data_IF_551782659610
#
_entry.id   IF_551782659610
#
_cell.length_a   1.000
_cell.length_b   1.000
_cell.length_c   1.000
_cell.angle_alpha   90.00
_cell.angle_beta   90.00
_cell.angle_gamma   90.00
#
_symmetry.space_group_name_H-M   'P 1'
#
loop_
_entity.id
_entity.type
_entity.pdbx_description
1 polymer ?
#
# COMPACT_ATOMS: atom_id res chain seq x y z
N UNK A 1 16.41 53.63 -28.11
CA UNK A 1 15.97 53.59 -26.93
C UNK A 1 14.88 52.37 -26.85
N UNK A 2 13.96 51.97 -27.32
CA UNK A 2 13.14 50.51 -27.35
C UNK A 2 13.65 49.47 -27.33
N UNK A 3 14.92 48.89 -28.83
CA UNK A 3 15.07 48.39 -28.84
C UNK A 3 15.81 47.52 -27.72
N UNK A 4 16.96 47.98 -26.86
CA UNK A 4 17.95 47.42 -26.03
C UNK A 4 16.51 46.99 -24.56
N UNK A 5 15.39 47.78 -24.33
CA UNK A 5 14.22 47.75 -23.43
C UNK A 5 14.02 46.28 -23.91
N UNK A 6 13.41 46.34 -24.62
CA UNK A 6 12.54 45.21 -25.56
C UNK A 6 13.52 44.07 -25.37
N UNK A 7 14.88 43.84 -25.93
CA UNK A 7 15.88 42.45 -26.03
C UNK A 7 15.96 42.26 -24.21
N UNK A 8 16.11 43.79 -23.01
CA UNK A 8 16.40 43.37 -22.17
C UNK A 8 15.03 42.23 -21.27
N UNK A 9 13.83 43.14 -21.65
CA UNK A 9 12.30 42.11 -21.56
C UNK A 9 12.52 40.74 -21.79
N UNK A 10 12.55 40.45 -23.09
CA UNK A 10 12.85 39.41 -23.85
C UNK A 10 13.92 38.37 -22.70
N UNK A 11 14.87 38.89 -22.23
CA UNK A 11 16.12 38.27 -22.39
C UNK A 11 15.59 37.81 -20.08
N UNK A 12 14.67 38.85 -19.56
CA UNK A 12 14.70 38.61 -18.23
C UNK A 12 13.10 37.60 -18.21
N UNK A 13 12.16 37.81 -19.40
CA UNK A 13 11.08 36.63 -19.51
C UNK A 13 11.28 35.62 -19.25
N UNK A 14 12.53 35.09 -20.40
CA UNK A 14 12.95 33.61 -20.61
C UNK A 14 14.21 33.80 -19.98
N UNK A 15 14.73 33.96 -19.19
CA UNK A 15 15.27 33.64 -17.65
C UNK A 15 14.21 33.69 -16.32
N UNK A 16 13.16 34.02 -16.44
CA UNK A 16 12.72 34.00 -15.45
C UNK A 16 11.47 32.81 -15.94
N UNK A 17 11.01 32.35 -17.00
CA UNK A 17 10.58 30.57 -17.72
C UNK A 17 11.39 29.90 -17.20
N UNK A 18 12.43 29.85 -17.71
CA UNK A 18 13.67 28.71 -17.63
C UNK A 18 14.17 28.65 -15.93
N UNK A 19 14.22 29.63 -14.91
CA UNK A 19 14.50 29.58 -13.70
C UNK A 19 13.35 28.76 -12.62
N UNK A 20 11.72 28.87 -13.33
CA UNK A 20 10.26 28.72 -12.95
C UNK A 20 10.57 26.59 -13.49
N UNK A 21 10.84 26.83 -14.47
CA UNK A 21 10.64 25.04 -14.83
C UNK A 21 11.67 24.55 -14.06
N UNK A 22 12.86 25.06 -13.88
CA UNK A 22 13.94 24.44 -13.34
C UNK A 22 13.53 23.94 -11.92
N UNK A 23 13.10 24.60 -11.27
CA UNK A 23 12.89 25.13 -9.87
C UNK A 23 11.35 23.95 -9.68
N UNK A 24 10.52 23.95 -10.88
CA UNK A 24 9.71 22.83 -10.68
C UNK A 24 9.51 21.47 -10.66
N UNK A 25 10.86 21.54 -12.08
CA UNK A 25 11.07 19.83 -12.03
C UNK A 25 11.77 19.16 -10.75
N UNK A 26 12.92 20.75 -10.43
CA UNK A 26 13.46 19.96 -9.02
C UNK A 26 12.54 19.60 -7.33
N UNK A 27 11.22 20.54 -7.50
CA UNK A 27 10.04 19.99 -6.62
C UNK A 27 9.39 18.69 -7.09
N UNK A 28 9.42 18.25 -8.55
CA UNK A 28 8.70 17.15 -8.94
C UNK A 28 9.61 15.68 -8.57
N UNK A 29 10.78 15.94 -8.89
CA UNK A 29 11.69 15.00 -8.26
C UNK A 29 12.08 14.95 -7.00
N UNK A 30 11.79 15.97 -6.21
CA UNK A 30 11.60 15.92 -4.48
C UNK A 30 10.30 15.02 -4.28
N UNK A 31 9.23 14.98 -4.98
CA UNK A 31 8.21 14.08 -4.35
C UNK A 31 8.26 12.81 -4.79
N UNK A 32 8.83 12.09 -5.99
CA UNK A 32 8.79 11.34 -6.35
C UNK A 32 10.21 10.33 -5.53
N UNK A 33 10.79 11.12 -5.05
CA UNK A 33 11.89 10.54 -4.33
C UNK A 33 11.26 10.07 -2.83
N UNK A 34 10.32 10.75 -2.33
CA UNK A 34 9.79 10.63 -1.36
C UNK A 34 8.56 9.69 -1.08
N UNK A 35 8.26 9.15 -2.38
CA UNK A 35 7.45 8.00 -2.99
C UNK A 35 8.07 6.98 -2.71
N UNK A 36 9.22 7.10 -3.66
CA UNK A 36 10.31 6.54 -3.64
C UNK A 36 11.17 5.67 -2.40
N UNK A 37 11.09 6.52 -1.64
CA UNK A 37 11.69 6.12 0.06
C UNK A 37 11.00 5.24 0.48
N UNK A 38 9.30 5.44 0.41
CA UNK A 38 8.44 4.41 0.72
C UNK A 38 8.55 3.06 0.04
N UNK A 39 8.46 2.72 -0.87
CA UNK A 39 8.59 1.90 -1.65
C UNK A 39 9.71 1.04 -1.17
N UNK A 40 10.83 1.88 -0.98
CA UNK A 40 12.06 1.31 -0.65
C UNK A 40 11.92 0.35 0.99
N UNK A 41 11.44 1.33 1.99
CA UNK A 41 11.33 0.83 2.81
C UNK A 41 10.57 -0.21 3.02
N UNK A 42 8.86 -0.64 2.21
CA UNK A 42 8.23 -1.98 1.68
C UNK A 42 8.98 -3.17 1.64
N UNK A 43 10.09 -2.69 0.46
CA UNK A 43 10.96 -3.52 -0.11
C UNK A 43 11.79 -4.03 1.19
N UNK A 44 12.57 -3.33 1.87
CA UNK A 44 13.15 -3.55 3.03
C UNK A 44 12.52 -4.70 3.86
N UNK A 45 10.95 -4.40 4.22
CA UNK A 45 10.05 -5.09 4.97
C UNK A 45 9.80 -6.42 4.48
N UNK A 46 9.38 -6.23 3.31
CA UNK A 46 9.15 -7.70 1.99
C UNK A 46 10.24 -8.50 2.12
N UNK A 47 11.48 -8.09 2.20
CA UNK A 47 12.52 -9.20 1.80
C UNK A 47 13.02 -9.73 3.18
N UNK A 48 12.83 -8.67 4.40
CA UNK A 48 12.74 -9.48 5.85
C UNK A 48 11.81 -10.77 6.03
N UNK A 49 10.44 -10.23 5.56
CA UNK A 49 9.37 -11.65 5.31
C UNK A 49 9.32 -12.60 4.65
N UNK A 50 10.10 -12.75 3.60
CA UNK A 50 10.17 -13.14 2.27
C UNK A 50 10.88 -14.87 3.27
N UNK A 51 12.38 -13.78 3.53
CA UNK A 51 13.52 -14.64 4.14
C UNK A 51 12.43 -15.27 5.39
N UNK A 52 11.86 -14.77 6.19
CA UNK A 52 11.39 -15.50 6.92
C UNK A 52 10.06 -16.53 7.06
N UNK A 53 9.75 -16.87 5.94
CA UNK A 53 8.54 -17.36 5.26
C UNK A 53 7.49 -16.38 5.87
N UNK A 54 7.03 -15.30 6.20
CA UNK A 54 6.21 -14.70 7.03
C UNK A 54 5.25 -14.29 6.08
N UNK A 55 3.85 -14.53 6.30
CA UNK A 55 2.50 -13.79 5.05
C UNK A 55 2.74 -12.73 4.67
N UNK A 56 3.23 -11.98 6.08
CA UNK A 56 3.19 -10.36 5.54
C UNK A 56 3.65 -10.08 4.18
N UNK A 57 4.64 -10.85 4.22
CA UNK A 57 5.21 -10.67 2.40
C UNK A 57 4.54 -10.48 1.50
N UNK A 58 3.29 -11.40 1.31
CA UNK A 58 2.63 -11.14 0.09
C UNK A 58 1.93 -9.94 0.18
N UNK A 59 1.06 -8.90 1.22
CA UNK A 59 0.44 -7.85 1.19
C UNK A 59 1.71 -6.89 1.30
N UNK A 60 3.17 -7.12 1.76
CA UNK A 60 3.97 -6.06 1.52
C UNK A 60 4.17 -6.01 0.16
N UNK A 61 4.72 -6.80 -0.41
CA UNK A 61 4.99 -6.91 -1.99
C UNK A 61 3.07 -6.62 -2.84
N UNK A 62 2.59 -6.30 -2.73
CA UNK A 62 1.19 -6.03 -3.34
C UNK A 62 1.54 -4.22 -3.03
N UNK A 63 1.73 -3.71 -1.78
CA UNK A 63 1.92 -2.73 -1.85
C UNK A 63 2.84 -1.84 -1.95
N UNK A 64 4.43 -2.38 -1.92
CA UNK A 64 5.43 -1.93 -2.45
C UNK A 64 5.10 -1.66 -4.42
N UNK A 65 4.65 -2.99 -4.73
CA UNK A 65 4.76 -2.46 -6.30
C UNK A 65 3.64 -1.45 -6.46
N UNK A 66 2.32 -0.99 -5.98
CA UNK A 66 1.77 0.04 -5.94
C UNK A 66 2.26 1.37 -5.60
N UNK A 67 2.84 1.27 -4.70
CA UNK A 67 3.73 2.49 -4.58
C UNK A 67 4.73 2.64 -5.45
N UNK A 68 5.58 2.07 -5.68
CA UNK A 68 6.52 2.10 -7.38
C UNK A 68 5.81 2.51 -8.36
N UNK A 69 4.29 2.48 -8.54
CA UNK A 69 3.46 2.75 -10.07
C UNK A 69 3.05 4.04 -9.55
N UNK A 70 2.50 4.71 -8.35
CA UNK A 70 2.13 5.43 -7.33
C UNK A 70 2.94 7.08 -7.92
N UNK A 71 4.43 6.61 -7.50
CA UNK A 71 5.94 7.20 -7.39
C UNK A 71 5.99 7.63 -8.89
N UNK A 72 6.34 6.67 -10.16
CA UNK A 72 6.34 7.01 -11.22
C UNK A 72 5.02 7.92 -11.67
N UNK A 73 3.60 7.74 -11.35
CA UNK A 73 2.88 8.44 -12.05
C UNK A 73 2.75 10.05 -11.37
N UNK A 74 3.42 10.08 -10.23
CA UNK A 74 3.45 11.24 -9.72
C UNK A 74 4.92 12.03 -10.22
N UNK A 75 5.53 11.36 -10.97
CA UNK A 75 7.32 11.98 -11.51
C UNK A 75 6.63 12.79 -13.46
N UNK A 76 5.03 12.01 -13.86
CA UNK A 76 4.65 11.85 -15.11
C UNK A 76 3.32 12.55 -15.19
N UNK A 77 2.74 12.54 -14.38
CA UNK A 77 0.82 12.65 -14.27
C UNK A 77 0.59 14.02 -14.10
N UNK A 78 -0.23 14.96 -14.62
CA UNK A 78 -1.74 15.50 -14.08
C UNK A 78 -1.99 15.64 -12.77
N UNK A 79 -1.04 15.97 -11.83
CA UNK A 79 -1.43 16.10 -10.33
C UNK A 79 -2.11 17.18 -10.08
N UNK A 80 -3.18 17.87 -9.48
CA UNK A 80 -3.48 18.89 -9.38
C UNK A 80 -3.27 19.16 -7.73
N UNK A 81 -2.43 18.60 -6.69
CA UNK A 81 -2.07 18.87 -5.63
C UNK A 81 -1.26 17.89 -5.58
N UNK A 82 -0.06 17.46 -6.18
CA UNK A 82 0.68 16.20 -5.70
C UNK A 82 2.02 16.19 -4.63
N UNK A 83 1.20 17.40 -3.60
CA UNK A 83 1.82 17.74 -2.15
C UNK A 83 0.89 16.98 -1.28
N UNK A 84 -0.42 17.36 -1.54
CA UNK A 84 -1.01 16.91 -0.85
C UNK A 84 -1.49 15.31 -0.71
N UNK A 85 -0.82 14.22 -2.08
CA UNK A 85 -1.09 13.14 -2.28
C UNK A 85 0.09 12.47 -1.87
N UNK A 86 1.63 13.14 -1.86
CA UNK A 86 2.82 12.71 -1.35
C UNK A 86 2.45 12.69 0.25
N UNK A 87 2.11 13.34 1.45
CA UNK A 87 1.77 13.40 2.24
C UNK A 87 0.81 12.56 2.71
N UNK A 88 -0.20 12.48 1.99
CA UNK A 88 -0.88 10.83 2.03
C UNK A 88 -0.19 9.68 1.90
N UNK A 89 0.36 9.81 1.19
CA UNK A 89 0.80 7.87 0.43
C UNK A 89 1.90 7.92 2.30
N UNK A 90 2.97 8.96 2.46
CA UNK A 90 3.77 8.60 3.35
C UNK A 90 3.02 8.42 4.93
N UNK A 91 1.87 9.09 5.01
CA UNK A 91 1.27 9.01 6.08
C UNK A 91 0.28 7.25 6.04
N UNK A 92 -0.18 7.21 4.97
CA UNK A 92 -0.93 5.93 4.52
C UNK A 92 0.23 4.74 5.11
N UNK A 93 1.49 4.65 4.03
CA UNK A 93 2.16 3.86 4.57
C UNK A 93 3.20 3.36 6.02
N UNK A 94 3.23 4.64 6.97
CA UNK A 94 3.43 4.74 8.28
C UNK A 94 2.50 3.84 8.91
N UNK A 95 1.14 4.21 8.80
CA UNK A 95 -0.37 3.16 9.72
C UNK A 95 0.11 1.91 9.64
N UNK A 96 0.68 1.24 8.34
CA UNK A 96 0.86 0.00 8.07
C UNK A 96 2.43 -0.77 8.81
N UNK A 97 3.40 0.49 8.60
CA UNK A 97 5.00 -0.28 8.93
C UNK A 97 4.92 0.23 10.54
N UNK A 98 3.97 1.03 11.08
CA UNK A 98 4.44 1.31 12.52
C UNK A 98 3.10 0.05 13.24
N UNK A 99 2.20 -0.74 12.79
CA UNK A 99 1.65 -1.57 13.40
C UNK A 99 2.49 -2.67 13.32
N UNK A 100 2.50 -2.91 11.82
CA UNK A 100 3.94 -3.92 11.90
C UNK A 100 5.27 -4.35 12.74
N UNK A 101 5.66 -2.41 13.09
CA UNK A 101 6.66 -2.82 13.91
C UNK A 101 6.24 -2.58 15.41
N UNK A 102 4.85 -2.09 16.35
CA UNK A 102 4.66 -2.32 17.08
C UNK A 102 4.26 -3.79 17.58
N UNK A 103 3.86 -4.67 16.42
CA UNK A 103 3.72 -5.87 16.34
C UNK A 103 4.27 -6.84 16.85
N UNK A 104 5.56 -6.75 16.05
CA UNK A 104 6.91 -7.11 16.15
C UNK A 104 7.60 -7.12 17.97
N UNK A 105 7.54 -5.79 18.17
CA UNK A 105 7.81 -5.25 19.43
C UNK A 105 7.06 -6.13 20.69
N UNK A 106 6.00 -6.37 20.56
CA UNK A 106 5.00 -7.16 21.43
C UNK A 106 5.42 -8.71 21.24
N UNK A 107 5.80 -9.22 20.45
CA UNK A 107 5.93 -10.82 20.37
C UNK A 107 7.39 -10.59 20.48
N UNK A 108 8.76 -10.04 19.81
CA UNK A 108 10.24 -9.58 20.82
C UNK A 108 9.81 -9.96 22.76
N UNK A 109 9.37 -8.81 22.73
CA UNK A 109 9.09 -8.56 24.66
C UNK A 109 8.92 -10.05 25.13
N UNK A 110 7.69 -10.63 24.28
CA UNK A 110 7.14 -12.08 25.11
C UNK A 110 8.63 -13.30 24.90
N UNK A 111 9.02 -12.61 23.85
CA UNK A 111 10.18 -13.97 23.68
C UNK A 111 11.57 -13.59 24.52
N UNK A 112 11.63 -12.24 24.82
CA UNK A 112 12.86 -11.86 25.92
C UNK A 112 12.46 -12.28 27.47
N UNK A 113 11.13 -12.72 28.05
CA UNK A 113 10.83 -13.08 29.50
C UNK A 113 10.60 -11.40 29.84
N UNK A 114 10.67 -10.62 29.31
CA UNK A 114 10.60 -9.20 30.23
C UNK A 114 9.57 -8.86 30.38
N UNK A 115 8.40 -9.65 31.01
CA UNK A 115 7.46 -9.43 31.01
C UNK A 115 6.81 -8.26 32.56
N UNK A 116 7.07 -6.75 32.34
CA UNK A 116 6.80 -6.34 33.18
C UNK A 116 5.66 -6.02 33.32
N UNK A 117 4.34 -6.25 33.88
CA UNK A 117 2.86 -6.56 33.37
C UNK A 117 2.26 -7.52 32.72
N UNK A 118 1.72 -8.50 33.30
CA UNK A 118 1.15 -9.70 32.38
C UNK A 118 -0.67 -9.44 31.77
N UNK A 119 -0.87 -7.90 31.89
CA UNK A 119 -2.21 -7.44 31.41
C UNK A 119 -2.03 -7.63 29.63
N UNK A 120 -2.94 -8.43 29.04
CA UNK A 120 -2.72 -7.98 27.49
C UNK A 120 -3.02 -6.49 27.15
N UNK A 121 -4.37 -6.35 27.83
CA UNK A 121 -4.40 -5.00 27.59
C UNK A 121 -3.30 -3.97 27.48
N UNK A 122 -2.67 -3.48 28.44
CA UNK A 122 -1.32 -2.95 28.34
C UNK A 122 -0.31 -3.63 27.21
N UNK A 123 0.19 -5.09 27.07
CA UNK A 123 1.11 -5.22 26.35
C UNK A 123 0.64 -4.82 24.51
N UNK A 124 -0.85 -4.67 24.07
CA UNK A 124 -1.29 -4.73 23.01
C UNK A 124 -1.95 -3.75 22.77
N UNK A 125 -1.58 -2.37 23.92
CA UNK A 125 -2.28 -1.13 23.55
C UNK A 125 -1.59 0.03 22.80
N UNK A 126 -0.78 -0.33 21.82
CA UNK A 126 0.09 0.30 20.71
C UNK A 126 -0.24 -0.52 19.27
N UNK A 127 -0.56 -1.75 19.49
CA UNK A 127 -1.47 -2.39 18.08
C UNK A 127 -2.60 -2.19 17.53
N UNK A 128 -2.75 -1.39 16.73
CA UNK A 128 -4.08 -0.98 16.34
C UNK A 128 -5.22 -2.58 16.30
N UNK A 129 -6.21 -2.23 16.63
CA UNK A 129 -7.07 -3.54 16.97
C UNK A 129 -7.66 -4.62 15.75
N UNK A 130 -8.14 -4.18 14.34
CA UNK A 130 -7.71 -4.20 13.61
C UNK A 130 -6.33 -4.85 13.10
N UNK A 131 -5.80 -3.99 12.92
CA UNK A 131 -4.14 -4.71 12.66
C UNK A 131 -3.60 -6.06 13.33
N UNK A 132 -3.80 -6.09 14.84
CA UNK A 132 -3.77 -7.20 15.53
C UNK A 132 -4.55 -8.22 14.99
N UNK A 133 -5.75 -8.31 14.70
CA UNK A 133 -6.94 -9.36 14.38
C UNK A 133 -6.48 -9.86 12.70
N UNK A 134 -5.62 -8.94 11.95
CA UNK A 134 -5.10 -8.77 10.64
C UNK A 134 -3.97 -9.92 11.10
N UNK A 135 -3.37 -9.89 11.42
CA UNK A 135 -1.87 -10.24 11.59
C UNK A 135 -2.02 -11.89 12.87
N UNK A 136 -3.03 -11.88 14.18
CA UNK A 136 -3.00 -12.97 14.38
C UNK A 136 -3.77 -13.80 13.69
N UNK A 137 -4.69 -13.44 12.28
CA UNK A 137 -5.37 -14.43 11.39
C UNK A 137 -4.59 -14.97 10.45
N UNK A 138 -3.64 -14.34 9.69
CA UNK A 138 -2.51 -14.49 9.31
C UNK A 138 -1.45 -15.98 9.84
N UNK A 139 -0.81 -15.23 11.10
CA UNK A 139 0.39 -15.81 11.70
C UNK A 139 1.54 -15.37 11.62
N UNK A 140 1.44 -13.72 12.13
CA UNK A 140 2.45 -13.10 11.56
C UNK A 140 3.43 -13.71 12.66
N UNK A 141 5.20 -13.26 12.27
CA UNK A 141 6.04 -13.86 13.20
C UNK A 141 6.09 -15.10 13.42
N UNK A 142 5.25 -16.43 13.08
CA UNK A 142 5.19 -17.29 13.25
C UNK A 142 6.22 -18.23 12.01
N UNK A 143 6.78 -19.23 12.44
CA UNK A 143 7.62 -19.88 11.69
C UNK A 143 7.36 -21.05 11.51
N UNK A 144 5.85 -21.31 11.58
CA UNK A 144 5.31 -22.94 11.75
C UNK A 144 4.76 -23.03 10.35
N UNK A 145 5.02 -24.31 9.78
CA UNK A 145 4.91 -24.63 8.19
C UNK A 145 3.96 -25.81 8.57
N UNK A 146 2.81 -25.82 8.04
CA UNK A 146 2.35 -25.13 6.93
C UNK A 146 1.51 -23.33 7.32
N UNK A 147 1.55 -22.55 7.03
CA UNK A 147 0.97 -21.29 6.95
C UNK A 147 -0.37 -21.42 7.23
N UNK A 148 -0.85 -20.86 8.24
CA UNK A 148 -2.48 -20.59 8.56
C UNK A 148 -3.63 -20.54 8.00
N UNK A 149 -3.08 -19.79 6.91
CA UNK A 149 -3.92 -19.04 5.61
C UNK A 149 -3.45 -19.06 4.53
N UNK A 150 -4.23 -18.91 3.38
CA UNK A 150 -3.69 -18.92 2.18
C UNK A 150 -3.42 -17.71 1.67
N UNK A 151 -2.41 -18.02 0.08
CA UNK A 151 -1.92 -16.37 0.14
C UNK A 151 -3.12 -15.49 -0.48
N UNK A 152 -4.12 -15.76 -0.89
CA UNK A 152 -5.01 -14.67 -1.15
C UNK A 152 -5.62 -14.26 0.05
N UNK A 153 -5.60 -15.00 1.11
CA UNK A 153 -6.24 -14.59 2.45
C UNK A 153 -5.06 -13.84 3.22
N UNK A 154 -3.68 -14.15 2.91
CA UNK A 154 -2.45 -13.15 3.38
C UNK A 154 -2.59 -11.95 2.73
N UNK A 155 -3.25 -11.68 1.50
CA UNK A 155 -3.42 -10.75 0.70
C UNK A 155 -4.25 -9.45 0.90
N UNK A 156 -6.11 -10.20 1.14
CA UNK A 156 -6.92 -9.80 1.14
C UNK A 156 -7.22 -8.96 2.68
N UNK A 157 -6.83 -9.57 3.61
CA UNK A 157 -6.60 -9.59 5.15
C UNK A 157 -6.21 -8.38 5.75
N UNK A 158 -5.08 -8.24 5.25
CA UNK A 158 -4.34 -6.58 5.45
C UNK A 158 -4.92 -5.54 4.66
N UNK A 159 -5.09 -5.87 2.74
CA UNK A 159 -5.87 -5.15 2.14
C UNK A 159 -6.95 -4.10 3.18
N UNK A 160 -8.28 -5.17 3.79
CA UNK A 160 -9.11 -4.89 3.80
C UNK A 160 -8.93 -3.56 5.07
N UNK A 161 -7.86 -4.28 6.21
CA UNK A 161 -7.08 -2.85 7.56
C UNK A 161 -6.88 -1.84 7.05
N UNK A 162 -5.90 -2.26 5.82
CA UNK A 162 -5.31 -0.73 5.09
C UNK A 162 -6.02 0.28 4.43
N UNK A 163 -7.33 -0.11 3.47
CA UNK A 163 -7.96 0.04 2.78
C UNK A 163 -9.04 1.26 3.83
N UNK A 164 -10.06 -0.02 4.39
CA UNK A 164 -11.41 0.53 5.41
C UNK A 164 -10.60 1.48 6.28
N UNK A 165 -9.63 0.85 7.05
CA UNK A 165 -9.01 1.81 8.58
C UNK A 165 -8.35 2.57 8.27
N UNK A 166 -6.33 1.97 7.84
CA UNK A 166 -5.84 3.19 7.63
C UNK A 166 -5.94 4.33 6.82
N UNK A 167 -6.93 4.22 5.79
CA UNK A 167 -7.26 5.72 4.63
C UNK A 167 -7.64 6.14 5.08
N UNK A 168 -9.44 6.42 5.79
CA UNK A 168 -9.97 7.59 6.08
C UNK A 168 -9.49 7.91 7.21
N UNK A 169 -8.19 7.23 8.36
CA UNK A 169 -7.66 7.88 9.02
C UNK A 169 -6.63 8.80 8.50
N UNK A 170 -5.87 8.31 7.54
CA UNK A 170 -4.66 9.09 6.87
C UNK A 170 -5.02 10.09 5.84
N UNK A 171 -6.23 10.37 5.37
CA UNK A 171 -6.61 11.37 4.68
C UNK A 171 -7.27 12.37 5.81
N UNK A 172 -7.54 11.69 6.81
CA UNK A 172 -8.29 13.01 7.78
C UNK A 172 -7.06 13.49 8.96
N UNK A 173 -6.03 12.85 8.68
CA UNK A 173 -4.49 13.51 9.29
C UNK A 173 -3.67 14.14 8.44
N UNK A 174 -3.86 13.93 7.11
CA UNK A 174 -2.83 14.81 6.02
C UNK A 174 -3.69 16.49 5.77
N UNK A 175 -5.08 16.11 5.42
CA UNK A 175 -5.96 17.19 4.84
C UNK A 175 -6.57 17.69 5.93
N UNK A 176 -5.80 19.21 6.71
CA UNK A 176 -5.76 19.66 7.55
C UNK A 176 -7.10 20.51 7.48
N UNK A 177 -8.03 20.93 6.70
CA UNK A 177 -9.28 21.39 6.47
C UNK A 177 -10.24 20.36 5.77
N UNK A 178 -11.39 20.71 5.33
CA UNK A 178 -12.21 19.81 4.00
C UNK A 178 -11.91 19.86 3.13
N UNK A 179 -11.88 18.44 2.54
CA UNK A 179 -10.67 17.50 1.04
C UNK A 179 -11.58 19.07 0.17
N UNK A 180 -10.39 19.65 -0.54
CA UNK A 180 -10.87 20.42 -1.65
C UNK A 180 -11.08 19.40 -2.94
N UNK A 181 -12.19 20.22 -4.13
CA UNK A 181 -12.01 19.66 -4.94
C UNK A 181 -10.83 18.75 -6.08
N UNK A 182 -9.68 19.67 -5.54
CA UNK A 182 -8.71 18.73 -6.34
C UNK A 182 -7.76 18.04 -5.50
N UNK A 183 -8.11 18.11 -4.28
CA UNK A 183 -7.80 16.78 -3.51
C UNK A 183 -8.56 15.33 -3.95
N UNK A 184 -10.15 15.61 -4.54
CA UNK A 184 -10.55 14.55 -4.69
C UNK A 184 -10.82 13.88 -5.78
N UNK A 185 -10.40 15.21 -7.16
CA UNK A 185 -9.62 15.06 -8.57
C UNK A 185 -8.87 13.85 -8.21
N UNK A 186 -7.48 14.13 -7.69
CA UNK A 186 -6.36 13.43 -7.45
C UNK A 186 -6.57 11.91 -6.95
N UNK A 187 -7.16 11.81 -5.64
CA UNK A 187 -7.89 10.95 -5.25
C UNK A 187 -8.30 9.84 -6.41
N UNK A 188 -9.43 10.39 -7.39
CA UNK A 188 -9.98 9.50 -7.76
C UNK A 188 -9.04 8.57 -9.12
N UNK A 189 -7.87 10.51 -9.88
CA UNK A 189 -7.05 9.78 -10.69
C UNK A 189 -6.35 8.54 -9.90
N UNK A 190 -6.20 8.27 -8.87
CA UNK A 190 -5.15 7.35 -8.02
C UNK A 190 -5.77 5.92 -8.21
N UNK A 191 -7.05 5.92 -7.85
CA UNK A 191 -8.08 5.17 -8.46
C UNK A 191 -8.34 4.48 -9.53
N UNK A 192 -7.68 5.09 -10.44
CA UNK A 192 -8.29 4.81 -12.04
C UNK A 192 -6.95 4.39 -12.55
N UNK A 193 -5.72 4.89 -11.79
CA UNK A 193 -4.47 4.32 -12.07
C UNK A 193 -4.22 2.53 -11.87
N UNK A 194 -4.79 2.65 -10.45
CA UNK A 194 -5.06 1.19 -9.40
C UNK A 194 -5.58 0.25 -10.11
N UNK A 195 -6.91 0.50 -11.26
CA UNK A 195 -7.39 -0.08 -11.87
C UNK A 195 -6.96 -0.49 -13.22
N UNK A 196 -6.54 0.58 -13.83
CA UNK A 196 -5.24 0.18 -14.92
C UNK A 196 -4.24 -1.14 -14.19
N UNK A 197 -3.67 -1.34 -13.53
CA UNK A 197 -2.00 -2.23 -12.66
C UNK A 197 -2.92 -3.39 -12.01
N UNK A 198 -4.38 -3.47 -11.72
CA UNK A 198 -4.79 -4.65 -10.64
C UNK A 198 -4.54 -5.98 -11.25
N UNK A 199 -4.95 -5.83 -12.64
CA UNK A 199 -4.35 -7.18 -13.00
C UNK A 199 -2.68 -7.32 -13.38
N UNK A 200 -2.53 -7.08 -13.97
CA UNK A 200 -1.00 -6.85 -13.87
C UNK A 200 -0.25 -7.61 -12.40
N UNK A 201 -0.34 -6.97 -11.11
CA UNK A 201 0.08 -6.81 -10.36
C UNK A 201 -0.41 -8.25 -9.65
N UNK A 202 -1.90 -8.42 -9.97
CA UNK A 202 -2.41 -10.02 -9.38
C UNK A 202 -1.72 -11.26 -9.87
N UNK A 203 -1.25 -11.05 -11.84
CA UNK A 203 -0.43 -11.86 -11.89
C UNK A 203 1.05 -12.32 -11.20
N UNK A 204 1.57 -10.76 -10.89
CA UNK A 204 3.01 -11.05 -10.25
C UNK A 204 2.88 -11.15 -8.89
N UNK A 205 1.73 -11.83 -8.25
CA UNK A 205 1.71 -11.98 -6.93
C UNK A 205 1.93 -13.71 -6.99
N UNK A 206 0.79 -13.73 -7.93
CA UNK A 206 0.52 -15.59 -8.52
C UNK A 206 1.48 -15.72 -8.43
N UNK A 207 2.41 -15.38 -9.13
CA UNK A 207 3.70 -16.16 -9.75
C UNK A 207 4.44 -16.45 -9.09
N UNK A 208 4.85 -14.97 -7.84
CA UNK A 208 5.60 -14.88 -6.73
C UNK A 208 5.69 -16.04 -5.48
N UNK A 209 4.05 -16.02 -5.53
CA UNK A 209 3.51 -16.57 -3.98
C UNK A 209 2.74 -18.13 -4.55
N UNK A 210 1.97 -18.38 -5.23
CA UNK A 210 1.37 -18.95 -6.01
C UNK A 210 0.56 -19.38 -7.50
N UNK A 211 1.59 -19.93 -7.93
CA UNK A 211 1.19 -20.14 -9.12
C UNK A 211 0.02 -20.46 -9.67
N UNK A 212 -0.51 -21.56 -8.92
CA UNK A 212 -1.91 -22.21 -9.15
C UNK A 212 -2.73 -21.07 -8.83
N UNK A 213 -2.64 -20.12 -8.50
CA UNK A 213 -3.36 -18.96 -8.76
C UNK A 213 -4.29 -18.52 -10.08
N UNK A 214 -2.94 -18.11 -11.00
CA UNK A 214 -3.31 -18.44 -12.46
C UNK A 214 -4.24 -19.04 -12.82
N UNK A 215 -4.16 -20.53 -12.33
CA UNK A 215 -4.73 -21.81 -13.21
C UNK A 215 -6.33 -21.52 -12.67
N UNK A 216 -6.01 -21.12 -11.33
CA UNK A 216 -7.41 -20.62 -10.85
C UNK A 216 -8.45 -19.76 -11.37
N UNK A 217 -7.89 -18.94 -11.83
CA UNK A 217 -7.58 -17.38 -12.42
C UNK A 217 -8.78 -17.68 -13.93
N UNK A 218 -7.88 -18.52 -14.55
CA UNK A 218 -8.49 -18.80 -15.72
C UNK A 218 -9.77 -20.09 -15.60
N UNK A 219 -9.99 -20.62 -14.78
CA UNK A 219 -11.31 -21.63 -14.67
C UNK A 219 -12.51 -20.81 -14.10
N UNK A 220 -12.70 -19.35 -13.65
CA UNK A 220 -13.56 -18.10 -13.25
C UNK A 220 -13.77 -18.71 -12.16
N UNK A 221 -13.49 -19.32 -11.25
CA UNK A 221 -13.67 -19.79 -10.09
C UNK A 221 -13.28 -19.02 -8.33
N UNK A 222 -12.50 -17.75 -9.23
CA UNK A 222 -11.80 -16.49 -8.82
C UNK A 222 -12.41 -15.39 -9.11
N UNK A 223 -13.35 -14.64 -8.00
CA UNK A 223 -13.90 -13.58 -8.85
C UNK A 223 -13.59 -12.87 -9.78
N UNK A 224 -14.33 -12.38 -10.56
CA UNK A 224 -14.72 -11.63 -11.83
C UNK A 224 -13.87 -10.26 -11.40
N UNK A 225 -12.31 -10.48 -11.71
CA UNK A 225 -11.26 -8.97 -11.24
C UNK A 225 -12.33 -7.57 -11.25
N UNK A 226 -12.93 -7.24 -12.18
CA UNK A 226 -13.68 -6.25 -12.46
C UNK A 226 -14.59 -6.11 -10.93
N UNK A 227 -15.16 -7.11 -10.48
CA UNK A 227 -16.06 -6.90 -9.48
C UNK A 227 -14.91 -6.61 -8.01
N UNK A 228 -14.01 -7.30 -7.89
CA UNK A 228 -12.59 -7.14 -6.78
C UNK A 228 -12.58 -5.67 -6.92
N UNK A 229 -12.11 -5.18 -8.06
CA UNK A 229 -12.03 -3.86 -8.71
C UNK A 229 -12.67 -2.61 -8.54
N UNK A 230 -14.14 -2.85 -8.20
CA UNK A 230 -15.23 -1.99 -8.03
C UNK A 230 -15.21 -2.01 -7.03
N UNK A 231 -15.44 -3.32 -6.16
CA UNK A 231 -15.41 -3.56 -4.31
C UNK A 231 -14.15 -2.44 -3.98
N UNK A 232 -12.88 -2.88 -4.49
CA UNK A 232 -11.93 -1.64 -4.38
C UNK A 232 -12.03 -0.35 -4.15
N UNK A 233 -12.66 0.15 -4.94
CA UNK A 233 -12.96 1.77 -5.28
C UNK A 233 -14.18 2.31 -4.68
N UNK A 234 -15.56 1.37 -4.25
CA UNK A 234 -16.11 1.43 -3.79
C UNK A 234 -15.50 1.36 -2.14
N UNK A 235 -14.91 0.99 -1.49
CA UNK A 235 -14.49 0.73 -0.21
C UNK A 235 -13.73 2.23 0.16
N UNK A 236 -12.57 2.70 -0.81
CA UNK A 236 -11.77 3.90 -1.30
C UNK A 236 -12.69 5.01 -0.95
N UNK A 237 -13.86 5.07 -1.69
CA UNK A 237 -15.08 5.93 -2.01
C UNK A 237 -15.48 5.88 -0.61
N UNK A 238 -16.21 5.13 0.47
CA UNK A 238 -16.62 4.98 1.42
C UNK A 238 -15.43 5.40 2.44
N UNK A 239 -13.74 5.48 2.55
CA UNK A 239 -12.94 5.81 3.12
C UNK A 239 -12.85 7.32 3.44
N UNK A 240 -13.16 7.83 1.97
CA UNK A 240 -13.09 9.33 1.77
C UNK A 240 -14.06 9.98 2.43
N UNK A 241 -15.18 9.40 2.42
CA UNK A 241 -16.31 9.62 2.81
C UNK A 241 -16.49 10.05 4.90
N UNK A 242 -15.99 8.97 5.36
CA UNK A 242 -15.46 8.73 6.54
C UNK A 242 -14.41 9.55 7.11
N UNK A 243 -13.25 9.86 6.14
CA UNK A 243 -12.27 10.96 6.99
C UNK A 243 -13.14 12.13 6.36
N UNK A 244 -13.51 12.69 5.60
CA UNK A 244 -14.81 13.71 5.73
C UNK A 244 -15.30 13.82 6.81
N UNK A 245 -16.13 12.84 7.50
CA UNK A 245 -16.52 12.75 9.04
C UNK A 245 -15.94 12.87 9.65
N UNK A 246 -14.82 12.38 10.23
CA UNK A 246 -13.79 12.99 10.95
C UNK A 246 -13.12 14.14 11.17
N UNK A 247 -12.85 14.71 9.90
CA UNK A 247 -12.52 16.13 9.59
C UNK A 247 -13.71 17.00 10.11
N UNK A 248 -15.03 16.74 10.01
CA UNK A 248 -16.08 17.65 10.10
C UNK A 248 -16.54 17.47 11.84
N UNK A 249 -15.87 16.36 12.51
CA UNK A 249 -16.01 16.11 13.73
C UNK A 249 -14.65 16.52 14.95
N UNK A 250 -13.69 16.74 14.06
CA UNK A 250 -12.23 17.23 14.58
C UNK A 250 -12.45 17.78 15.67
N UNK A 251 -13.33 18.78 16.06
CA UNK A 251 -13.51 19.59 17.34
C UNK A 251 -14.37 18.95 18.86
N UNK A 252 -14.95 17.79 18.35
CA UNK A 252 -16.43 17.02 18.91
C UNK A 252 -15.76 15.48 19.31
N UNK A 253 -14.72 15.34 20.24
CA UNK A 253 -14.05 14.39 20.57
C UNK A 253 -15.10 12.55 20.62
N UNK A 254 -16.47 13.00 21.23
CA UNK A 254 -17.10 12.44 21.07
C UNK A 254 -17.96 11.76 19.75
N UNK A 255 -17.88 12.40 18.97
CA UNK A 255 -18.69 12.18 17.72
C UNK A 255 -16.77 11.79 16.90
N UNK A 256 -16.09 12.31 17.04
CA UNK A 256 -14.99 11.80 16.12
C UNK A 256 -14.26 10.56 17.03
N UNK A 257 -14.85 10.02 17.97
CA UNK A 257 -14.29 8.73 18.07
C UNK A 257 -15.24 7.63 18.02
N UNK A 258 -16.76 8.15 18.32
CA UNK A 258 -17.47 7.18 17.61
C UNK A 258 -17.42 6.39 16.34
N UNK A 259 -17.20 7.98 15.14
CA UNK A 259 -16.83 7.31 13.90
C UNK A 259 -15.68 6.33 13.80
N UNK A 260 -14.29 6.63 14.25
CA UNK A 260 -13.55 5.72 14.54
C UNK A 260 -13.71 4.41 14.92
N UNK A 261 -14.64 3.74 15.79
CA UNK A 261 -15.42 2.89 16.16
C UNK A 261 -15.93 2.22 15.28
N UNK A 262 -16.99 2.85 14.71
CA UNK A 262 -17.64 2.47 13.81
C UNK A 262 -16.90 1.68 12.83
N UNK A 263 -15.83 2.30 12.09
CA UNK A 263 -14.92 1.98 11.10
C UNK A 263 -14.08 0.83 11.52
N UNK A 264 -13.75 0.98 13.04
CA UNK A 264 -13.44 -0.39 13.46
C UNK A 264 -13.91 -1.30 13.66
N UNK A 265 -15.01 -1.32 13.79
CA UNK A 265 -16.13 -2.40 13.74
C UNK A 265 -16.27 -3.24 12.51
N UNK A 266 -16.84 -1.96 11.68
CA UNK A 266 -17.00 -2.62 9.54
C UNK A 266 -15.48 -3.66 9.43
N UNK A 267 -14.26 -2.42 10.12
CA UNK A 267 -13.55 -3.09 9.24
C UNK A 267 -13.20 -4.89 9.91
N UNK A 268 -13.18 -4.86 11.44
CA UNK A 268 -13.20 -6.52 12.24
C UNK A 268 -14.56 -7.47 11.55
N UNK A 269 -15.28 -6.86 11.21
CA UNK A 269 -16.43 -7.43 10.37
C UNK A 269 -16.15 -8.43 9.05
N UNK A 270 -15.38 -7.37 7.74
CA UNK A 270 -14.71 -7.93 6.86
C UNK A 270 -13.61 -8.65 7.13
N UNK A 271 -12.86 -8.33 8.17
CA UNK A 271 -11.74 -9.56 8.82
C UNK A 271 -12.12 -10.88 9.09
N UNK A 272 -13.45 -10.75 9.90
CA UNK A 272 -14.18 -12.49 10.28
C UNK A 272 -14.35 -12.58 9.18
N UNK A 273 -15.35 -11.85 8.11
CA UNK A 273 -16.04 -12.62 6.92
C UNK A 273 -14.84 -13.18 6.16
N UNK A 274 -13.62 -12.41 5.81
CA UNK A 274 -12.92 -13.28 4.75
C UNK A 274 -11.76 -14.41 5.09
N UNK A 275 -11.80 -14.15 6.91
CA UNK A 275 -10.91 -15.38 7.60
C UNK A 275 -11.83 -16.78 7.72
N UNK A 276 -13.16 -16.59 7.49
CA UNK A 276 -13.90 -17.70 7.68
C UNK A 276 -15.54 -17.32 7.04
N UNK A 277 -15.58 -17.49 5.70
CA UNK A 277 -16.43 -17.18 4.49
C UNK A 277 -17.41 -18.29 4.76
N UNK A 278 -18.82 -17.95 5.27
CA UNK A 278 -19.63 -18.81 4.89
C UNK A 278 -20.11 -19.42 3.63
N UNK A 279 -20.00 -18.67 2.56
CA UNK A 279 -19.71 -19.18 1.40
C UNK A 279 -19.24 -20.52 0.64
N UNK A 280 -19.44 -21.69 0.74
CA UNK A 280 -19.06 -22.71 -0.09
C UNK A 280 -17.83 -22.41 -0.96
N UNK A 281 -18.05 -21.90 -1.93
CA UNK A 281 -16.81 -21.81 -2.80
C UNK A 281 -15.66 -21.01 -2.31
N UNK A 282 -15.99 -19.87 -1.68
CA UNK A 282 -14.75 -19.38 -0.92
C UNK A 282 -13.67 -19.85 -0.16
N UNK A 283 -14.72 -20.73 0.35
CA UNK A 283 -14.11 -21.95 1.39
C UNK A 283 -13.12 -22.93 0.56
N UNK A 284 -13.74 -23.41 -0.65
CA UNK A 284 -12.98 -23.78 -1.57
C UNK A 284 -11.71 -23.36 -2.25
N UNK A 285 -11.83 -22.57 -2.20
CA UNK A 285 -10.77 -21.60 -2.99
C UNK A 285 -9.38 -21.41 -2.41
N UNK A 286 -10.19 -20.55 -1.05
CA UNK A 286 -9.22 -20.91 -0.35
C UNK A 286 -8.29 -22.07 0.29
N UNK A 287 -9.32 -22.90 0.59
CA UNK A 287 -8.63 -24.54 0.87
C UNK A 287 -8.02 -24.73 -0.51
N UNK A 288 -7.83 -24.75 -1.61
CA UNK A 288 -7.13 -25.16 -2.45
C UNK A 288 -6.18 -24.39 -2.67
N UNK A 289 -6.11 -23.20 -2.68
CA UNK A 289 -4.98 -21.88 -2.52
C UNK A 289 -4.21 -22.61 -1.57
N UNK A 290 -4.40 -22.72 -0.24
CA UNK A 290 -3.60 -23.23 0.87
C UNK A 290 -3.31 -24.52 0.62
N UNK A 291 -4.00 -25.34 0.01
CA UNK A 291 -3.25 -26.81 -0.25
C UNK A 291 -1.99 -26.44 -1.16
N UNK A 292 -2.25 -26.07 -2.17
CA UNK A 292 -0.48 -26.09 -3.31
C UNK A 292 0.49 -24.97 -2.23
N UNK A 293 -0.01 -24.17 -1.61
CA UNK A 293 0.89 -23.44 -0.87
C UNK A 293 1.68 -24.65 0.12
N UNK A 294 1.07 -25.08 0.83
CA UNK A 294 1.93 -26.29 1.31
C UNK A 294 2.54 -27.11 0.52
N UNK A 295 2.41 -27.59 -0.34
CA UNK A 295 3.19 -28.28 -1.37
C UNK A 295 4.43 -27.38 -2.15
N UNK A 296 4.39 -26.41 -2.02
CA UNK A 296 5.36 -25.22 -2.98
C UNK A 296 6.51 -24.86 -1.53
N UNK A 297 6.14 -24.29 -0.76
CA UNK A 297 6.66 -23.63 0.63
C UNK A 297 7.69 -24.56 0.63
N UNK A 298 7.59 -25.92 0.72
CA UNK A 298 8.56 -27.28 1.18
C UNK A 298 9.76 -26.64 0.28
N UNK A 299 9.30 -26.56 -1.19
CA UNK A 299 10.36 -26.13 -2.32
C UNK A 299 11.09 -25.39 -2.28
N UNK A 300 10.23 -23.96 -2.45
CA UNK A 300 11.00 -22.36 -2.77
C UNK A 300 10.27 -21.38 -2.56
N UNK A 301 10.49 -20.45 -1.59
CA UNK A 301 9.84 -19.41 -0.98
C UNK A 301 10.41 -18.10 -0.89
N UNK A 302 10.23 -17.10 -1.98
CA UNK A 302 9.20 -16.51 -2.81
C UNK A 302 9.41 -17.67 -3.90
N UNK A 303 8.83 -18.04 -4.76
CA UNK A 303 9.11 -18.81 -6.25
C UNK A 303 10.24 -18.39 -6.78
N UNK A 304 10.28 -16.85 -6.84
CA UNK A 304 10.87 -16.20 -8.03
C UNK A 304 11.71 -14.79 -6.77
N UNK A 305 12.90 -14.68 -7.11
CA UNK A 305 13.76 -13.63 -6.37
C UNK A 305 14.00 -13.09 -7.93
N UNK A 306 13.36 -11.61 -7.11
CA UNK A 306 13.98 -10.88 -8.42
C UNK A 306 15.60 -10.47 -8.50
N UNK A 307 15.97 -10.68 -9.75
CA UNK A 307 17.04 -10.80 -10.14
C UNK A 307 16.81 -10.24 -11.59
N UNK A 308 15.39 -9.95 -11.92
CA UNK A 308 15.63 -9.25 -13.44
C UNK A 308 14.24 -8.34 -13.27
N UNK A 309 14.86 -7.21 -11.98
CA UNK A 309 14.06 -5.88 -12.37
C UNK A 309 15.08 -5.14 -13.04
N UNK A 310 14.34 -4.76 -14.42
CA UNK A 310 15.88 -4.18 -15.10
C UNK A 310 15.96 -3.01 -14.86
N UNK A 311 17.75 -2.96 -15.04
CA UNK A 311 18.51 -1.87 -14.98
C UNK A 311 17.72 -1.24 -16.15
N UNK A 312 17.89 0.50 -15.64
CA UNK A 312 18.13 1.43 -16.75
C UNK A 312 18.85 0.89 -17.88
N UNK A 313 18.37 0.86 -19.66
CA UNK A 313 19.82 0.52 -20.42
C UNK A 313 20.41 1.67 -19.98
N UNK A 314 21.57 1.63 -19.70
CA UNK A 314 22.75 2.71 -20.46
C UNK A 314 22.95 2.57 -21.25
N UNK A 315 22.57 4.30 -22.12
CA UNK A 315 22.40 4.54 -23.76
C UNK A 315 24.13 3.80 -24.02
N UNK A 316 24.33 3.71 -24.98
CA UNK A 316 25.54 2.93 -25.37
C UNK A 316 26.36 4.23 -25.32
N UNK A 317 27.53 3.29 -24.85
CA UNK A 317 28.83 5.02 -25.16
C UNK A 317 29.35 4.74 -26.19
N UNK A 318 29.16 6.25 -26.39
CA UNK A 318 29.72 6.38 -27.80
C UNK A 318 31.47 6.67 -27.92
N UNK A 319 31.89 6.07 -28.66
CA UNK A 319 33.45 5.66 -28.53
C UNK A 319 33.86 6.92 -29.05
N UNK A 320 34.79 7.41 -28.40
CA UNK A 320 35.42 8.66 -28.58
C UNK A 320 36.20 8.51 -30.04
N UNK A 321 35.68 9.03 -31.14
CA UNK A 321 36.64 9.47 -32.67
C UNK A 321 37.90 9.55 -32.59
N UNK A 322 39.12 8.52 -33.29
CA UNK A 322 40.15 8.37 -33.15
C UNK A 322 40.13 9.40 -33.97
N UNK A 323 41.56 10.53 -33.23
CA UNK A 323 41.67 11.64 -34.30
C UNK A 323 43.05 10.91 -35.50
#
# INVERSE_FOLDING_TARGET
MSTIQEMVKNAVSKARNHFGNDVSESRLMMKERKVNKVAHNLQIEREKYERAKDMRAVFTYKYERMTVIVAKDLGQGDFKDPDALTKLDEKFARYYLDACQAYDNVKMSAASGNQANNDPAVIWKDVPQVWKAVFDAIGAGETASPPRVSVLQALILPMIAHIVHDLPLAIADTLMNEPSQANADDFDRINDLMGGRFNEIQREISLRYNWLLILLDGAALFFDEHIIFQTIRQERSNAWRDATRLLRARNDQEKYERIRESIIRRTLAYITFYRTPSIWWLRFAFWLDHLALRLFMALKWPITTSNQEEQPQTPPEERPALA
#
